data_IF_259724481954
#
_entry.id   IF_259724481954
#
_cell.length_a   1.000
_cell.length_b   1.000
_cell.length_c   1.000
_cell.angle_alpha   90.00
_cell.angle_beta   90.00
_cell.angle_gamma   90.00
#
_symmetry.space_group_name_H-M   'P 1'
#
loop_
_entity.id
_entity.type
_entity.pdbx_description
1 polymer ?
#
# COMPACT_ATOMS: atom_id res chain seq x y z
N UNK A 1 -10.13 25.74 6.20
CA UNK A 1 -10.79 24.89 6.61
C UNK A 1 -11.80 25.95 7.76
N UNK A 2 -12.79 25.18 6.98
CA UNK A 2 -14.37 25.87 7.45
C UNK A 2 -14.92 25.16 8.66
N UNK A 3 -14.58 26.19 10.00
CA UNK A 3 -14.92 26.07 11.25
C UNK A 3 -16.63 26.43 11.85
N UNK A 4 -17.33 25.74 12.33
CA UNK A 4 -18.78 26.11 12.65
C UNK A 4 -18.03 26.43 14.30
N UNK A 5 -19.24 27.38 15.31
CA UNK A 5 -19.24 27.94 16.40
C UNK A 5 -20.34 26.69 17.06
N UNK A 6 -19.16 25.68 17.96
CA UNK A 6 -20.23 24.55 18.76
C UNK A 6 -20.83 25.11 19.94
N UNK A 7 -21.15 26.29 20.09
CA UNK A 7 -22.15 27.16 20.80
C UNK A 7 -23.27 27.35 20.14
N UNK A 8 -23.23 27.54 18.71
CA UNK A 8 -24.56 27.50 18.12
C UNK A 8 -24.09 26.80 16.72
N UNK A 9 -24.01 25.72 16.35
CA UNK A 9 -24.07 24.83 15.58
C UNK A 9 -25.15 25.51 14.00
N UNK A 10 -26.27 25.90 14.39
CA UNK A 10 -27.37 25.81 13.40
C UNK A 10 -27.59 27.71 13.05
N UNK A 11 -26.71 28.58 13.31
CA UNK A 11 -26.43 29.77 12.86
C UNK A 11 -26.22 29.92 11.73
N UNK A 12 -27.17 30.55 10.49
CA UNK A 12 -26.56 31.15 9.47
C UNK A 12 -25.72 31.61 9.03
N UNK A 13 -25.10 32.47 10.35
CA UNK A 13 -24.03 33.34 10.02
C UNK A 13 -22.63 32.55 10.31
N UNK A 14 -21.74 32.27 9.11
CA UNK A 14 -19.84 32.51 9.31
C UNK A 14 -19.50 31.10 9.70
N UNK A 15 -20.02 29.91 8.81
CA UNK A 15 -18.39 29.36 8.24
C UNK A 15 -17.70 29.99 8.41
N UNK A 16 -16.42 29.88 9.45
CA UNK A 16 -15.38 31.08 9.47
C UNK A 16 -14.15 30.14 8.35
N UNK A 17 -14.13 30.38 7.15
CA UNK A 17 -12.87 30.46 6.43
C UNK A 17 -11.51 30.41 7.13
N UNK A 18 -11.01 29.39 7.53
CA UNK A 18 -9.68 29.80 8.16
C UNK A 18 -8.80 29.72 6.62
N UNK A 19 -7.69 30.36 6.48
CA UNK A 19 -6.54 30.11 5.32
C UNK A 19 -5.66 28.78 6.11
N UNK A 20 -5.95 27.65 5.15
CA UNK A 20 -5.05 26.72 5.53
C UNK A 20 -3.68 26.25 4.54
N UNK A 21 -2.21 26.92 4.92
CA UNK A 21 -1.65 26.99 4.55
C UNK A 21 -1.16 25.39 3.62
N UNK A 22 -1.42 25.69 2.46
CA UNK A 22 -1.13 24.30 1.57
C UNK A 22 0.25 23.63 2.11
N UNK A 23 0.03 22.63 2.74
CA UNK A 23 1.42 21.86 2.99
C UNK A 23 1.74 21.13 0.99
N UNK A 24 2.59 21.23 0.73
CA UNK A 24 3.11 20.70 -0.83
C UNK A 24 3.52 19.35 -0.59
N UNK A 25 4.54 19.37 0.45
CA UNK A 25 5.55 18.64 0.37
C UNK A 25 5.63 17.42 1.51
N UNK A 26 5.04 17.41 2.60
CA UNK A 26 4.84 16.06 3.39
C UNK A 26 3.14 16.43 3.91
N UNK A 27 2.80 15.45 4.44
CA UNK A 27 1.51 15.11 5.16
C UNK A 27 2.00 13.91 5.81
N UNK A 28 1.55 14.01 7.05
CA UNK A 28 1.33 13.39 8.36
C UNK A 28 -0.21 12.59 8.57
N UNK A 29 -0.41 11.46 8.02
CA UNK A 29 -2.14 11.14 8.15
C UNK A 29 -1.85 9.89 9.29
N UNK A 30 -2.54 9.79 10.04
CA UNK A 30 -2.58 8.44 11.05
C UNK A 30 -0.90 7.94 11.16
N UNK A 31 -0.22 9.24 11.95
CA UNK A 31 1.02 8.50 11.72
C UNK A 31 2.15 7.96 10.71
N UNK A 32 1.65 8.59 9.53
CA UNK A 32 1.98 8.03 8.62
C UNK A 32 2.43 9.09 7.20
N UNK A 33 3.69 9.34 6.79
CA UNK A 33 4.23 10.28 6.05
C UNK A 33 3.87 9.73 4.97
N UNK A 34 2.62 10.65 3.94
CA UNK A 34 2.06 10.32 2.70
C UNK A 34 3.27 11.08 1.81
N UNK A 35 3.22 10.22 0.61
CA UNK A 35 4.20 10.47 -0.33
C UNK A 35 5.82 10.36 0.02
N UNK A 36 6.17 9.61 1.55
CA UNK A 36 7.33 9.03 1.59
C UNK A 36 7.51 7.98 2.10
N UNK A 37 7.56 6.82 0.34
CA UNK A 37 8.01 5.56 1.09
C UNK A 37 9.53 5.48 1.87
N UNK A 38 10.25 5.69 1.91
CA UNK A 38 11.60 5.95 2.48
C UNK A 38 11.32 5.95 3.84
N UNK A 39 10.91 6.73 4.37
CA UNK A 39 10.13 6.96 5.94
C UNK A 39 9.32 5.90 6.31
N UNK A 40 8.53 4.98 5.43
CA UNK A 40 7.78 3.94 5.79
C UNK A 40 8.73 2.75 5.82
N UNK A 41 9.94 2.47 4.63
CA UNK A 41 10.71 1.18 4.98
C UNK A 41 11.03 1.33 6.10
N UNK A 42 11.76 2.58 6.94
CA UNK A 42 12.46 2.52 7.99
C UNK A 42 11.55 2.25 9.04
N UNK A 43 10.63 2.67 9.08
CA UNK A 43 9.65 2.43 10.17
C UNK A 43 8.94 0.56 10.26
N UNK A 44 8.99 0.04 9.22
CA UNK A 44 8.67 -1.18 9.02
C UNK A 44 9.78 -2.18 9.03
N UNK A 45 11.18 -1.72 8.94
CA UNK A 45 12.57 -1.97 8.85
C UNK A 45 12.42 -2.34 10.76
N UNK A 46 12.25 -1.33 11.23
CA UNK A 46 12.14 -0.95 12.84
C UNK A 46 11.56 -1.83 13.73
N UNK A 47 10.41 -2.33 12.89
CA UNK A 47 9.09 -2.66 13.83
C UNK A 47 9.47 -4.61 13.58
N UNK A 48 10.39 -5.15 12.29
CA UNK A 48 10.92 -6.15 11.86
C UNK A 48 12.34 -6.50 13.15
N UNK A 49 12.99 -5.36 12.86
CA UNK A 49 14.52 -5.43 14.10
C UNK A 49 13.96 -5.65 15.47
N UNK A 50 12.77 -5.30 15.95
CA UNK A 50 12.59 -5.17 17.44
C UNK A 50 11.66 -6.39 17.75
N UNK A 51 11.32 -6.96 16.60
CA UNK A 51 10.49 -7.99 16.45
C UNK A 51 11.42 -9.29 17.56
N UNK A 52 10.90 -9.77 18.38
CA UNK A 52 11.67 -11.16 19.38
C UNK A 52 10.76 -12.43 19.14
N UNK A 53 11.05 -13.21 18.60
CA UNK A 53 10.40 -14.68 18.91
C UNK A 53 10.15 -14.92 20.24
N UNK A 54 9.54 -15.50 20.96
CA UNK A 54 9.48 -15.95 22.14
C UNK A 54 10.57 -16.92 22.40
N UNK A 55 11.61 -16.57 23.77
CA UNK A 55 12.51 -17.27 24.69
C UNK A 55 11.67 -18.38 25.10
N UNK A 56 11.84 -20.04 24.52
CA UNK A 56 11.57 -21.17 25.04
C UNK A 56 12.27 -22.13 25.06
N UNK A 57 12.20 -23.27 26.30
CA UNK A 57 12.81 -24.06 26.31
C UNK A 57 13.15 -25.17 25.09
N UNK A 58 12.19 -25.44 24.36
CA UNK A 58 12.37 -25.97 23.42
C UNK A 58 11.96 -25.28 21.83
N UNK A 59 12.69 -25.31 21.06
CA UNK A 59 11.77 -24.26 19.77
C UNK A 59 11.02 -24.61 19.09
N UNK A 60 10.04 -23.59 19.16
CA UNK A 60 8.95 -23.69 18.18
C UNK A 60 8.73 -24.23 16.48
N UNK A 61 7.98 -24.82 16.49
CA UNK A 61 7.67 -25.49 14.60
C UNK A 61 7.17 -24.39 13.91
N UNK A 62 7.95 -24.37 12.92
CA UNK A 62 7.69 -24.03 11.42
C UNK A 62 6.28 -23.06 11.19
N UNK A 63 5.66 -23.90 11.68
CA UNK A 63 3.75 -23.65 11.59
C UNK A 63 3.98 -22.59 12.43
N UNK A 64 4.33 -22.57 14.07
CA UNK A 64 3.83 -21.69 14.99
C UNK A 64 4.77 -20.66 14.83
N UNK A 65 6.06 -20.80 14.14
CA UNK A 65 6.64 -19.35 13.56
C UNK A 65 5.76 -18.22 12.94
N UNK A 66 5.15 -19.33 11.92
CA UNK A 66 4.10 -18.20 10.41
C UNK A 66 3.04 -18.00 11.08
N UNK A 67 2.62 -18.26 11.97
CA UNK A 67 1.43 -17.89 13.05
C UNK A 67 1.78 -16.57 13.66
N UNK A 68 2.58 -16.61 14.23
CA UNK A 68 3.30 -15.81 15.35
C UNK A 68 3.48 -14.41 14.40
N UNK A 69 4.52 -14.50 13.31
CA UNK A 69 4.83 -13.56 12.58
C UNK A 69 3.58 -12.85 11.81
N UNK A 70 2.49 -13.89 11.25
CA UNK A 70 1.28 -13.27 10.60
C UNK A 70 0.82 -12.88 11.60
N UNK A 71 0.58 -12.85 13.05
CA UNK A 71 -0.25 -12.30 13.55
C UNK A 71 0.27 -11.00 14.43
N UNK A 72 1.63 -11.51 14.84
CA UNK A 72 1.91 -10.23 15.66
C UNK A 72 2.90 -8.96 14.41
N UNK A 73 3.38 -9.56 13.71
CA UNK A 73 4.32 -8.81 13.29
C UNK A 73 3.65 -8.23 11.97
N UNK A 74 3.31 -8.93 11.10
CA UNK A 74 2.06 -8.57 9.66
C UNK A 74 1.23 -7.92 9.65
N UNK A 75 0.48 -8.52 10.89
CA UNK A 75 -0.86 -7.61 11.64
C UNK A 75 -0.48 -5.56 11.51
N UNK A 76 0.63 -5.50 12.40
CA UNK A 76 1.39 -4.62 12.30
C UNK A 76 1.61 -3.73 11.15
N UNK A 77 2.33 -4.28 10.36
CA UNK A 77 2.94 -3.86 8.89
C UNK A 77 1.99 -3.85 7.82
N UNK A 78 0.89 -3.78 8.12
CA UNK A 78 -0.13 -4.13 6.72
C UNK A 78 -0.83 -3.06 6.73
N UNK A 79 -1.27 -2.09 7.85
CA UNK A 79 -1.97 -0.83 7.76
C UNK A 79 -0.86 0.30 6.81
N UNK A 80 0.45 0.18 7.44
CA UNK A 80 1.43 1.18 6.77
C UNK A 80 1.53 0.97 5.44
N UNK A 81 1.18 -0.50 4.59
CA UNK A 81 1.35 -0.62 3.63
C UNK A 81 0.41 -0.10 2.66
N UNK A 82 -0.75 -0.18 3.42
CA UNK A 82 -2.27 0.24 2.97
C UNK A 82 -2.24 1.23 2.87
N UNK A 83 -1.58 2.27 3.47
CA UNK A 83 -1.48 4.03 3.64
C UNK A 83 -0.86 4.52 2.59
N UNK A 84 0.91 3.77 2.67
CA UNK A 84 1.32 4.03 1.77
C UNK A 84 2.31 2.92 1.19
N UNK A 85 2.74 2.32 -0.03
CA UNK A 85 3.29 1.62 -0.58
C UNK A 85 4.94 2.17 -0.59
N UNK A 86 5.77 0.99 -0.37
CA UNK A 86 6.82 1.27 -0.66
C UNK A 86 7.73 0.74 -2.00
N UNK A 87 8.78 0.92 -2.24
CA UNK A 87 9.21 -0.05 -3.37
C UNK A 87 9.35 -1.48 -3.66
N UNK A 88 9.50 -2.14 -4.47
CA UNK A 88 9.54 -3.42 -4.60
C UNK A 88 10.96 -3.84 -4.15
N UNK A 89 11.93 -3.38 -4.33
CA UNK A 89 13.39 -3.62 -3.97
C UNK A 89 13.68 -3.15 -2.19
N UNK A 90 12.88 -2.36 -2.00
CA UNK A 90 12.98 -2.48 -0.18
C UNK A 90 11.76 -2.75 0.50
N UNK A 91 10.67 -3.49 -0.37
CA UNK A 91 9.98 -4.61 0.35
C UNK A 91 10.60 -5.98 0.42
N UNK A 92 11.31 -6.39 -0.58
CA UNK A 92 12.00 -7.44 -0.61
C UNK A 92 12.97 -7.36 0.30
N UNK A 93 13.85 -6.18 0.40
CA UNK A 93 14.92 -6.31 1.62
C UNK A 93 14.24 -6.51 2.96
N UNK A 94 12.88 -6.37 3.30
CA UNK A 94 12.71 -6.26 4.69
C UNK A 94 11.81 -7.89 4.70
N UNK A 95 11.59 -8.24 3.13
CA UNK A 95 11.47 -9.87 3.33
C UNK A 95 12.77 -10.73 3.82
N UNK A 96 13.84 -10.37 2.95
CA UNK A 96 15.14 -10.95 3.52
C UNK A 96 15.34 -10.66 5.17
N UNK A 97 15.06 -9.34 5.61
CA UNK A 97 15.39 -9.13 6.82
C UNK A 97 14.63 -10.36 8.04
N UNK A 98 13.13 -10.75 7.64
CA UNK A 98 12.38 -11.24 8.24
C UNK A 98 12.63 -12.81 8.01
N UNK A 99 13.61 -13.43 6.53
CA UNK A 99 13.85 -14.36 6.72
C UNK A 99 15.24 -15.05 7.58
N UNK A 100 15.72 -13.58 7.84
CA UNK A 100 17.12 -13.81 8.78
C UNK A 100 16.54 -14.22 9.79
N UNK A 101 15.53 -13.30 10.54
CA UNK A 101 15.23 -13.73 11.40
C UNK A 101 14.76 -14.70 12.20
N UNK A 102 13.94 -15.74 11.08
CA UNK A 102 13.51 -16.63 11.21
C UNK A 102 14.97 -17.73 11.81
N UNK A 103 15.72 -17.48 10.45
CA UNK A 103 17.07 -18.07 10.58
C UNK A 103 17.51 -18.22 11.77
N UNK A 104 17.67 -16.96 12.21
CA UNK A 104 18.72 -17.09 14.08
C UNK A 104 17.80 -17.75 14.52
N UNK A 105 16.22 -17.92 14.70
CA UNK A 105 15.47 -18.51 15.76
C UNK A 105 15.75 -20.13 15.37
N UNK A 106 15.52 -20.51 14.46
CA UNK A 106 15.76 -21.97 14.38
C UNK A 106 17.09 -22.46 14.35
N UNK A 107 18.30 -21.30 14.06
CA UNK A 107 19.72 -21.68 14.23
C UNK A 107 20.15 -23.05 13.28
N UNK A 108 19.81 -22.99 12.10
CA UNK A 108 20.00 -23.94 11.23
C UNK A 108 21.30 -23.96 10.52
N UNK A 109 22.22 -24.66 10.33
CA UNK A 109 23.65 -24.49 9.66
C UNK A 109 24.29 -24.21 8.66
N UNK A 110 22.69 -23.85 7.78
CA UNK A 110 22.56 -23.43 6.53
C UNK A 110 22.68 -21.67 6.45
N UNK A 111 22.47 -21.03 5.46
CA UNK A 111 21.41 -19.87 5.18
C UNK A 111 20.60 -20.47 4.08
N UNK A 112 19.07 -20.42 4.67
CA UNK A 112 18.08 -20.85 3.54
C UNK A 112 17.73 -20.14 2.95
N UNK A 113 17.13 -20.81 1.83
CA UNK A 113 16.50 -19.60 0.61
C UNK A 113 15.78 -18.85 0.62
N UNK A 114 15.85 -17.26 0.78
CA UNK A 114 14.58 -16.57 1.33
C UNK A 114 13.17 -17.08 0.84
N UNK A 115 13.84 -17.23 -0.52
CA UNK A 115 12.28 -17.20 -1.56
C UNK A 115 11.44 -18.33 -0.99
N UNK A 116 12.16 -19.82 -0.89
CA UNK A 116 11.45 -20.55 -0.30
C UNK A 116 10.68 -20.67 1.01
N UNK A 117 10.97 -19.45 1.80
CA UNK A 117 10.71 -19.34 3.10
C UNK A 117 8.73 -18.68 2.50
N UNK A 118 8.74 -17.59 1.97
CA UNK A 118 7.69 -17.41 1.25
C UNK A 118 7.01 -17.87 0.01
N UNK A 119 7.53 -18.99 -0.43
CA UNK A 119 6.53 -19.37 -1.22
C UNK A 119 5.55 -20.05 -0.62
N UNK A 120 4.37 -20.39 -1.52
CA UNK A 120 3.06 -21.19 -1.38
C UNK A 120 3.64 -22.57 -0.83
N UNK A 121 2.85 -22.98 -0.34
CA UNK A 121 3.50 -24.78 -0.51
C UNK A 121 2.47 -25.40 -1.71
N UNK A 122 2.09 -24.98 -2.27
CA UNK A 122 1.60 -25.47 -3.44
C UNK A 122 3.41 -25.22 -4.77
N UNK A 123 3.80 -24.52 -3.83
CA UNK A 123 5.24 -24.57 -4.86
C UNK A 123 6.28 -25.14 -4.08
N UNK A 124 6.35 -25.93 -2.91
CA UNK A 124 6.96 -26.50 -2.15
C UNK A 124 7.71 -25.37 -1.34
N UNK A 125 6.99 -24.13 -1.05
CA UNK A 125 7.59 -23.45 -0.09
C UNK A 125 7.00 -23.33 1.45
N UNK A 126 7.34 -22.56 2.43
CA UNK A 126 6.68 -22.91 3.71
C UNK A 126 5.21 -21.42 3.91
N UNK A 127 5.29 -20.98 2.85
CA UNK A 127 3.80 -20.38 3.08
C UNK A 127 3.90 -19.07 4.18
N UNK A 128 4.97 -18.30 4.46
CA UNK A 128 5.04 -17.56 4.91
C UNK A 128 4.08 -16.28 4.21
N UNK A 129 4.01 -15.16 5.04
CA UNK A 129 3.36 -13.89 4.61
C UNK A 129 4.91 -12.87 4.37
N UNK A 130 4.67 -13.04 2.69
CA UNK A 130 5.22 -11.80 2.73
C UNK A 130 5.18 -10.51 2.21
N UNK A 131 5.64 -9.50 2.68
CA UNK A 131 6.09 -7.91 2.42
C UNK A 131 6.15 -7.48 1.41
N UNK A 132 7.13 -8.20 0.42
CA UNK A 132 6.70 -7.69 -0.97
C UNK A 132 5.37 -8.14 -1.61
N UNK A 133 4.79 -9.24 -1.53
CA UNK A 133 3.32 -9.80 -2.00
C UNK A 133 2.17 -8.62 -1.31
N UNK A 134 2.11 -8.39 -0.26
CA UNK A 134 1.42 -7.43 0.87
C UNK A 134 1.50 -5.97 -0.13
N UNK A 135 2.87 -5.82 -0.28
CA UNK A 135 2.95 -4.36 -0.71
C UNK A 135 2.48 -3.97 -2.36
N UNK A 136 2.96 -4.74 -3.13
CA UNK A 136 2.06 -5.30 -4.43
C UNK A 136 0.66 -4.90 -4.66
N UNK A 137 0.14 -6.12 -3.66
CA UNK A 137 -1.27 -5.78 -3.65
C UNK A 137 -1.90 -4.71 -2.71
N UNK A 138 -1.62 -4.03 -1.75
CA UNK A 138 -1.62 -2.61 -1.39
C UNK A 138 -1.30 -1.47 -2.47
N UNK A 139 -0.92 -1.79 -3.16
CA UNK A 139 -0.67 -0.88 -4.15
C UNK A 139 -1.25 -0.85 -5.30
N UNK A 140 -1.85 -1.74 -5.73
CA UNK A 140 -2.43 -1.98 -7.30
C UNK A 140 -4.04 -1.83 -6.32
N UNK A 141 -4.49 -1.99 -5.11
CA UNK A 141 -5.96 -2.07 -5.08
C UNK A 141 -6.02 -0.33 -4.34
N UNK A 142 -4.83 0.03 -3.93
CA UNK A 142 -4.72 1.70 -3.65
C UNK A 142 -5.30 2.44 -4.55
N UNK A 143 -4.95 2.17 -5.85
CA UNK A 143 -4.85 2.73 -7.17
C UNK A 143 -6.01 2.35 -7.58
N UNK A 144 -6.79 1.20 -7.50
CA UNK A 144 -8.59 1.10 -7.93
C UNK A 144 -9.45 1.58 -6.67
N UNK A 145 -8.39 1.45 -5.57
CA UNK A 145 -9.85 2.42 -4.98
C UNK A 145 -9.88 3.60 -5.01
N UNK A 146 -8.78 4.29 -5.53
CA UNK A 146 -8.78 6.07 -5.91
C UNK A 146 -9.21 6.33 -7.08
N UNK A 147 -9.31 5.33 -7.84
CA UNK A 147 -9.80 5.00 -9.47
C UNK A 147 -11.64 4.97 -9.22
N UNK A 148 -12.12 3.99 -7.95
CA UNK A 148 -13.64 4.02 -8.07
C UNK A 148 -14.01 4.34 -6.56
N UNK A 149 -13.13 5.40 -5.98
CA UNK A 149 -13.55 6.34 -5.23
C UNK A 149 -15.25 6.32 -4.75
N UNK A 150 -16.04 5.69 -3.78
CA UNK A 150 -17.31 5.82 -3.42
C UNK A 150 -17.49 7.72 -3.27
N UNK A 151 -16.54 7.95 -2.40
CA UNK A 151 -16.96 9.73 -2.64
C UNK A 151 -16.07 10.37 -4.03
N UNK A 152 -18.02 10.80 -4.53
CA UNK A 152 -17.28 11.41 -5.80
C UNK A 152 -16.20 12.56 -5.83
N UNK A 153 -15.92 13.07 -4.65
CA UNK A 153 -14.62 14.26 -5.00
C UNK A 153 -13.26 13.59 -4.81
N UNK A 154 -13.01 12.88 -4.37
CA UNK A 154 -12.13 11.89 -4.94
C UNK A 154 -11.74 11.07 -6.01
N UNK A 155 -12.22 10.90 -6.37
CA UNK A 155 -12.88 9.94 -7.60
C UNK A 155 -12.59 10.69 -9.18
N UNK A 156 -13.36 12.03 -8.98
CA UNK A 156 -12.89 13.06 -9.71
C UNK A 156 -11.41 13.84 -10.04
N UNK A 157 -10.91 13.62 -8.77
CA UNK A 157 -9.52 13.87 -8.98
C UNK A 157 -8.54 13.02 -9.26
N UNK A 158 -9.02 11.93 -8.91
CA UNK A 158 -8.31 10.85 -9.37
C UNK A 158 -8.14 10.56 -10.98
N UNK A 159 -9.60 10.77 -11.49
CA UNK A 159 -9.91 10.30 -13.09
C UNK A 159 -8.98 12.05 -13.46
N UNK A 160 -8.56 13.16 -13.07
CA UNK A 160 -8.30 14.05 -13.42
C UNK A 160 -6.81 14.19 -13.50
N UNK A 161 -5.78 13.46 -12.30
CA UNK A 161 -4.46 12.68 -12.44
C UNK A 161 -4.52 11.55 -13.32
N UNK A 162 -5.40 10.48 -13.37
CA UNK A 162 -5.13 9.79 -14.82
C UNK A 162 -5.17 10.33 -15.92
N UNK A 163 -6.04 11.46 -16.43
CA UNK A 163 -5.98 11.68 -17.69
C UNK A 163 -5.02 12.83 -17.90
N UNK A 164 -4.38 13.34 -16.76
CA UNK A 164 -2.70 13.99 -16.67
C UNK A 164 -1.74 13.07 -17.17
N UNK A 165 -1.53 12.32 -16.19
CA UNK A 165 -0.95 11.16 -17.08
C UNK A 165 -0.94 10.11 -18.34
N UNK A 166 -2.04 10.48 -18.67
CA UNK A 166 -2.47 9.43 -19.76
C UNK A 166 -2.01 10.53 -21.11
N UNK A 167 -2.31 12.22 -21.03
CA UNK A 167 -1.89 13.16 -21.88
C UNK A 167 -0.77 13.65 -22.17
N UNK A 168 -0.41 13.99 -20.86
CA UNK A 168 0.54 14.84 -20.31
C UNK A 168 1.85 14.47 -20.25
N UNK A 169 1.94 13.28 -19.50
CA UNK A 169 3.14 12.67 -19.53
C UNK A 169 3.35 11.20 -20.44
N UNK A 170 2.34 10.80 -20.85
CA UNK A 170 2.63 9.53 -21.61
C UNK A 170 1.81 9.28 -23.21
N UNK A 171 1.80 10.67 -23.53
CA UNK A 171 1.61 10.61 -25.60
C UNK A 171 0.36 10.35 -25.38
N UNK A 172 -1.08 10.41 -24.46
CA UNK A 172 -2.50 9.61 -25.02
C UNK A 172 -2.46 8.61 -24.74
N UNK A 173 -1.52 8.26 -24.21
CA UNK A 173 -1.64 6.47 -23.86
C UNK A 173 -1.58 6.10 -22.52
N UNK A 174 -3.14 5.31 -22.16
CA UNK A 174 -3.50 4.55 -21.01
C UNK A 174 -2.44 3.80 -20.42
N UNK A 175 -1.81 4.58 -19.28
CA UNK A 175 -0.40 3.68 -18.92
C UNK A 175 -1.00 2.22 -18.12
N UNK A 176 -2.47 2.33 -17.48
CA UNK A 176 -2.63 1.35 -16.94
C UNK A 176 -2.89 -0.23 -18.28
N UNK A 177 -2.84 -0.28 -19.21
CA UNK A 177 -3.45 -0.93 -20.16
C UNK A 177 -2.39 -2.06 -20.58
N UNK A 178 -1.18 -2.06 -19.19
CA UNK A 178 -0.43 -2.90 -19.80
C UNK A 178 0.73 -2.77 -20.45
N UNK A 179 0.63 -2.23 -21.90
CA UNK A 179 1.65 -1.53 -23.07
C UNK A 179 2.95 -0.77 -22.55
N UNK A 180 2.94 -0.57 -21.31
CA UNK A 180 3.93 0.83 -21.55
C UNK A 180 4.66 0.60 -20.79
N UNK A 181 6.07 0.71 -21.63
CA UNK A 181 7.65 0.12 -21.04
C UNK A 181 8.12 1.75 -20.38
N UNK A 182 8.01 3.13 -20.28
CA UNK A 182 7.92 4.19 -19.79
C UNK A 182 7.77 3.64 -18.39
N UNK A 183 9.53 4.55 -17.67
CA UNK A 183 9.39 4.71 -16.28
C UNK A 183 8.67 6.37 -16.36
N UNK A 184 8.14 6.02 -14.69
CA UNK A 184 7.51 7.86 -14.34
C UNK A 184 7.98 8.05 -12.50
N UNK A 185 9.25 7.14 -12.18
CA UNK A 185 10.16 7.79 -11.12
C UNK A 185 10.36 9.04 -10.63
N UNK A 186 10.64 9.92 -12.39
CA UNK A 186 10.76 11.05 -12.05
C UNK A 186 9.94 12.12 -12.10
N UNK A 187 8.43 11.91 -12.23
CA UNK A 187 7.29 12.69 -11.80
C UNK A 187 6.35 12.62 -11.07
N UNK A 188 7.41 12.04 -9.64
CA UNK A 188 7.33 12.25 -8.17
C UNK A 188 6.12 13.71 -7.65
N UNK A 189 6.66 14.81 -8.56
CA UNK A 189 5.87 16.16 -8.20
C UNK A 189 4.51 16.31 -8.58
N UNK A 190 4.06 15.14 -10.26
CA UNK A 190 3.00 15.49 -10.42
C UNK A 190 1.72 13.96 -10.15
N UNK A 191 2.52 12.89 -10.26
CA UNK A 191 2.00 11.80 -9.34
C UNK A 191 2.23 11.29 -8.40
N UNK A 192 1.21 10.63 -7.68
CA UNK A 192 0.82 10.08 -6.41
C UNK A 192 2.16 8.53 -6.68
N UNK A 193 3.12 8.91 -5.50
CA UNK A 193 4.15 8.04 -6.04
C UNK A 193 3.52 5.84 -5.49
N UNK A 194 2.23 5.93 -4.80
CA UNK A 194 1.56 4.81 -4.93
C UNK A 194 1.35 4.33 -6.47
N UNK A 195 1.16 5.01 -6.72
CA UNK A 195 0.70 5.08 -8.34
C UNK A 195 1.39 4.45 -9.44
N UNK A 196 2.49 5.59 -9.01
CA UNK A 196 3.90 5.13 -9.95
C UNK A 196 4.23 3.21 -9.42
N UNK A 197 4.41 3.44 -7.81
CA UNK A 197 4.52 1.73 -7.08
C UNK A 197 3.19 0.59 -8.04
N UNK A 198 2.49 0.74 -8.34
CA UNK A 198 1.25 -0.06 -8.54
C UNK A 198 1.71 0.00 -10.11
N UNK A 199 2.01 0.78 -10.58
CA UNK A 199 2.30 0.57 -12.55
C UNK A 199 3.12 -0.21 -12.23
N UNK A 200 4.64 -0.38 -11.58
CA UNK A 200 5.47 -1.49 -11.73
C UNK A 200 5.24 -2.29 -11.62
N UNK A 201 4.51 -2.70 -10.17
CA UNK A 201 3.61 -4.31 -10.16
C UNK A 201 3.05 -4.39 -11.05
N UNK A 202 2.03 -3.53 -11.74
CA UNK A 202 1.46 -4.05 -13.15
C UNK A 202 2.28 -4.77 -14.09
N UNK A 203 3.60 -4.17 -14.37
CA UNK A 203 4.13 -4.55 -15.39
C UNK A 203 5.14 -5.79 -15.11
N UNK A 204 5.50 -6.03 -13.93
CA UNK A 204 6.16 -6.89 -13.39
C UNK A 204 5.80 -7.84 -13.95
N UNK A 205 3.82 -7.98 -13.19
CA UNK A 205 3.16 -9.46 -13.41
C UNK A 205 2.43 -9.63 -15.23
N UNK A 206 2.53 -8.32 -15.79
CA UNK A 206 2.07 -8.05 -17.72
C UNK A 206 0.31 -8.18 -16.86
N UNK A 207 -0.11 -7.96 -16.05
CA UNK A 207 -1.50 -7.15 -15.47
C UNK A 207 -1.66 -5.88 -16.42
N UNK A 208 -2.84 -5.41 -16.43
CA UNK A 208 -3.39 -4.18 -17.16
C UNK A 208 -5.07 -4.04 -15.98
N UNK A 209 -5.06 -3.02 -15.68
CA UNK A 209 -6.22 -1.99 -15.36
C UNK A 209 -7.05 -1.55 -16.74
N UNK A 210 -8.61 -2.51 -17.10
CA UNK A 210 -8.94 -1.71 -18.18
C UNK A 210 -10.38 -0.90 -16.95
N UNK A 211 -10.71 0.20 -17.89
CA UNK A 211 -12.25 1.19 -17.69
C UNK A 211 -12.86 -0.04 -17.87
N UNK A 212 -14.21 -0.11 -17.08
CA UNK A 212 -15.20 -0.90 -17.31
C UNK A 212 -16.34 -0.19 -16.86
N UNK A 213 -17.17 0.64 -17.29
CA UNK A 213 -18.41 1.34 -16.85
C UNK A 213 -19.44 0.26 -16.50
N UNK A 214 -19.86 0.09 -14.67
CA UNK A 214 -20.09 -0.74 -13.85
C UNK A 214 -21.39 -0.24 -13.65
N UNK A 215 -21.33 0.86 -13.52
CA UNK A 215 -22.31 2.13 -12.85
C UNK A 215 -24.07 1.83 -12.88
N UNK A 216 -24.22 0.68 -13.62
CA UNK A 216 -25.65 0.19 -13.72
C UNK A 216 -25.56 -0.41 -12.69
N UNK A 217 -24.80 -1.43 -12.03
CA UNK A 217 -24.70 -2.23 -10.77
C UNK A 217 -25.35 -0.84 -9.76
N UNK A 218 -24.74 0.12 -9.76
CA UNK A 218 -25.02 0.83 -8.58
C UNK A 218 -26.72 2.19 -9.05
N UNK A 219 -27.42 1.67 -9.85
CA UNK A 219 -28.28 2.91 -10.44
C UNK A 219 -29.65 2.49 -9.84
N UNK A 220 -29.89 0.97 -8.85
CA UNK A 220 -30.70 0.73 -8.27
C UNK A 220 -30.56 0.70 -6.71
N UNK A 221 -31.31 0.46 -5.81
CA UNK A 221 -30.95 0.52 -4.49
C UNK A 221 -30.99 -0.10 -3.60
N UNK A 222 -29.33 -1.00 -3.93
CA UNK A 222 -28.61 -1.86 -3.13
C UNK A 222 -27.58 -1.09 -2.55
N UNK A 223 -27.72 -0.09 -2.68
CA UNK A 223 -25.86 0.62 -2.31
C UNK A 223 -26.37 0.98 -0.46
N UNK A 224 -27.04 0.69 0.44
CA UNK A 224 -26.98 0.87 1.22
C UNK A 224 -27.09 -0.44 2.36
N UNK A 225 -26.61 -1.57 2.19
CA UNK A 225 -26.75 -3.13 3.15
C UNK A 225 -25.83 -3.66 3.25
N UNK A 226 -24.84 -3.07 2.64
CA UNK A 226 -22.65 -3.05 3.16
C UNK A 226 -22.37 -1.79 3.51
N UNK A 227 -22.44 -1.32 5.08
CA UNK A 227 -21.73 -0.53 5.73
C UNK A 227 -21.98 -1.63 7.06
#
# INVERSE_FOLDING_TARGET
MPSVDPANPDSDDLVTHHPVALATDYFDFLRVQINDPNAQYHKIRQLIVDFAFPNLPTRLPLTALRRILTQCLISRIRPYLSYQPITRDAADELDRLIAHRVHEYLGFPFHFNTYLLFAPFTHLGFDFPSIARLNDTAAVQGLLRDLDHHVPTFRTMARITLADWTCSLNDCRLPLEGTVTRSFHRSQRVLPQSWVIALDVLKAYGLAIRPTDQSFLYRGDVALRHL
#
